data_IF_210239577289
#
_entry.id   IF_210239577289
#
_cell.length_a   1.000
_cell.length_b   1.000
_cell.length_c   1.000
_cell.angle_alpha   90.00
_cell.angle_beta   90.00
_cell.angle_gamma   90.00
#
_symmetry.space_group_name_H-M   'P 1'
#
loop_
_entity.id
_entity.type
_entity.pdbx_description
1 polymer ?
#
# COMPACT_ATOMS: atom_id res chain seq x y z
N UNK A 1 25.01 29.77 -26.31
CA UNK A 1 23.13 30.04 -26.16
C UNK A 1 22.21 29.05 -27.33
N UNK A 2 22.80 27.69 -27.53
CA UNK A 2 22.04 27.00 -27.89
C UNK A 2 22.01 25.41 -27.48
N UNK A 3 21.75 25.44 -25.94
CA UNK A 3 21.59 24.41 -25.37
C UNK A 3 20.61 24.58 -24.19
N UNK A 4 19.78 25.23 -24.74
CA UNK A 4 18.65 25.49 -23.88
C UNK A 4 16.94 24.91 -24.91
N UNK A 5 17.11 25.72 -26.29
CA UNK A 5 16.11 24.97 -26.87
C UNK A 5 15.79 23.57 -27.21
N UNK A 6 16.72 22.81 -27.27
CA UNK A 6 17.07 21.24 -27.17
C UNK A 6 16.31 20.69 -26.10
N UNK A 7 16.77 21.02 -24.68
CA UNK A 7 16.25 20.76 -23.31
C UNK A 7 14.89 21.17 -23.24
N UNK A 8 14.07 22.53 -23.70
CA UNK A 8 12.75 23.02 -23.85
C UNK A 8 11.82 21.79 -24.84
N UNK A 9 12.39 21.53 -25.79
CA UNK A 9 12.11 20.53 -26.67
C UNK A 9 11.50 18.80 -26.45
N UNK A 10 12.60 18.74 -25.61
CA UNK A 10 12.48 17.52 -25.14
C UNK A 10 11.71 16.87 -23.84
N UNK A 11 11.28 18.54 -23.61
CA UNK A 11 10.49 18.19 -21.96
C UNK A 11 9.11 18.57 -22.52
N UNK A 12 8.67 18.99 -23.21
CA UNK A 12 7.37 19.35 -24.36
C UNK A 12 7.26 17.94 -25.00
N UNK A 13 7.77 16.82 -25.73
CA UNK A 13 7.52 15.90 -25.87
C UNK A 13 7.05 14.56 -25.23
N UNK A 14 7.99 14.98 -23.98
CA UNK A 14 7.68 13.80 -22.81
C UNK A 14 6.39 14.11 -21.94
N UNK A 15 5.73 15.67 -21.76
CA UNK A 15 4.25 16.08 -21.13
C UNK A 15 3.85 15.59 -21.98
N UNK A 16 3.98 15.79 -23.08
CA UNK A 16 2.64 15.13 -24.22
C UNK A 16 2.29 13.58 -24.15
N UNK A 17 3.73 13.13 -24.50
CA UNK A 17 3.94 11.19 -24.28
C UNK A 17 3.06 11.47 -22.81
N UNK A 18 3.26 11.72 -21.59
CA UNK A 18 2.67 11.62 -20.48
C UNK A 18 0.86 11.65 -20.76
N UNK A 19 0.65 12.88 -21.18
CA UNK A 19 -0.63 13.35 -21.00
C UNK A 19 -1.40 12.22 -22.05
N UNK A 20 -1.08 11.50 -23.20
CA UNK A 20 -1.48 10.96 -23.95
C UNK A 20 -1.78 9.46 -23.07
N UNK A 21 -0.45 8.89 -22.56
CA UNK A 21 -0.33 7.88 -21.96
C UNK A 21 -1.56 7.76 -20.96
N UNK A 22 -1.71 8.84 -20.24
CA UNK A 22 -2.71 8.97 -19.12
C UNK A 22 -4.18 8.68 -18.80
N UNK A 23 -4.25 8.53 -20.31
CA UNK A 23 -5.73 8.46 -21.08
C UNK A 23 -6.01 7.43 -21.93
N UNK A 24 -4.54 6.96 -22.66
CA UNK A 24 -4.48 6.17 -23.61
C UNK A 24 -4.70 4.68 -22.20
N UNK A 25 -3.87 4.48 -21.63
CA UNK A 25 -3.51 3.75 -20.16
C UNK A 25 -5.01 2.81 -19.77
N UNK A 26 -5.97 3.57 -19.26
CA UNK A 26 -6.92 3.34 -18.96
C UNK A 26 -8.35 3.46 -20.24
N UNK A 27 -7.83 3.63 -20.92
CA UNK A 27 -8.81 3.27 -22.39
C UNK A 27 -8.69 1.91 -22.85
N UNK A 28 -7.04 1.58 -22.98
CA UNK A 28 -6.87 0.30 -23.25
C UNK A 28 -7.09 -1.07 -22.19
N UNK A 29 -6.85 -0.46 -20.86
CA UNK A 29 -7.50 -1.31 -19.82
C UNK A 29 -8.98 -1.68 -20.01
N UNK A 30 -9.99 -0.50 -20.34
CA UNK A 30 -11.19 -0.54 -20.38
C UNK A 30 -11.39 -1.63 -21.16
N UNK A 31 -11.14 -1.15 -22.64
CA UNK A 31 -11.25 -2.37 -23.71
C UNK A 31 -11.04 -3.46 -23.38
N UNK A 32 -10.21 -4.16 -22.93
CA UNK A 32 -9.43 -5.83 -22.41
C UNK A 32 -10.23 -5.89 -21.69
N UNK A 33 -11.03 -5.21 -20.35
CA UNK A 33 -12.20 -5.68 -19.44
C UNK A 33 -12.91 -5.98 -20.45
N UNK A 34 -13.57 -5.24 -20.90
CA UNK A 34 -14.73 -4.99 -21.85
C UNK A 34 -14.52 -6.33 -22.77
N UNK A 35 -13.17 -6.19 -23.30
CA UNK A 35 -13.79 -7.62 -24.15
C UNK A 35 -13.71 -8.92 -23.11
N UNK A 36 -13.25 -9.27 -22.12
CA UNK A 36 -13.04 -10.48 -21.59
C UNK A 36 -14.28 -10.42 -21.45
N UNK A 37 -15.17 -9.42 -20.94
CA UNK A 37 -16.59 -9.45 -20.29
C UNK A 37 -17.29 -10.00 -21.29
N UNK A 38 -17.54 -9.10 -22.79
CA UNK A 38 -18.17 -9.64 -23.62
C UNK A 38 -18.33 -11.01 -24.34
N UNK A 39 -16.50 -11.53 -24.46
CA UNK A 39 -16.23 -12.48 -24.87
C UNK A 39 -17.06 -13.71 -23.64
N UNK A 40 -16.83 -13.52 -22.63
CA UNK A 40 -17.32 -14.73 -21.56
C UNK A 40 -18.51 -14.55 -20.97
N UNK A 41 -19.20 -13.17 -21.68
CA UNK A 41 -20.71 -13.14 -21.26
C UNK A 41 -21.30 -13.96 -20.73
N UNK A 42 -21.26 -15.16 -21.46
CA UNK A 42 -22.36 -16.14 -21.55
C UNK A 42 -21.77 -17.46 -20.43
N UNK A 43 -20.99 -17.60 -19.98
CA UNK A 43 -20.29 -17.73 -18.58
C UNK A 43 -20.58 -17.39 -17.60
N UNK A 44 -20.75 -16.02 -17.65
CA UNK A 44 -21.08 -14.64 -16.48
C UNK A 44 -22.72 -15.69 -16.04
N UNK A 45 -23.51 -14.93 -17.20
CA UNK A 45 -24.84 -15.12 -17.33
C UNK A 45 -25.12 -16.49 -16.76
N UNK A 46 -24.37 -17.76 -17.25
CA UNK A 46 -24.65 -18.90 -17.18
C UNK A 46 -24.08 -19.31 -15.62
N UNK A 47 -23.36 -18.36 -14.76
CA UNK A 47 -22.93 -18.89 -13.40
C UNK A 47 -23.87 -19.43 -12.32
N UNK A 48 -23.88 -20.42 -11.97
CA UNK A 48 -24.68 -20.59 -10.72
C UNK A 48 -24.01 -19.92 -9.58
N UNK A 49 -24.76 -18.26 -9.73
CA UNK A 49 -24.35 -17.53 -8.53
C UNK A 49 -25.09 -18.08 -7.18
N UNK A 50 -24.58 -18.56 -6.26
CA UNK A 50 -24.40 -19.47 -4.98
C UNK A 50 -24.33 -18.10 -3.84
N UNK A 51 -24.10 -17.04 -3.48
CA UNK A 51 -24.56 -16.68 -2.32
C UNK A 51 -24.36 -17.15 -1.03
N UNK A 52 -23.66 -17.38 -0.62
CA UNK A 52 -23.72 -18.39 0.88
C UNK A 52 -23.41 -17.11 1.71
N UNK A 53 -24.13 -17.16 2.40
CA UNK A 53 -24.63 -15.78 3.55
C UNK A 53 -23.68 -16.15 4.63
N UNK A 54 -22.78 -16.82 5.23
CA UNK A 54 -22.22 -17.21 6.24
C UNK A 54 -20.72 -16.29 5.60
N UNK A 55 -20.20 -16.78 4.49
CA UNK A 55 -19.02 -16.68 3.77
C UNK A 55 -19.05 -14.96 3.38
N UNK A 56 -20.25 -14.79 2.77
CA UNK A 56 -20.44 -13.58 2.56
C UNK A 56 -20.40 -12.09 3.81
N UNK A 57 -20.92 -12.52 4.75
CA UNK A 57 -21.29 -12.02 6.41
C UNK A 57 -19.71 -12.07 7.23
N UNK A 58 -18.79 -13.19 6.72
CA UNK A 58 -17.15 -13.18 7.25
C UNK A 58 -16.80 -12.21 6.38
N UNK A 59 -16.59 -11.86 5.16
CA UNK A 59 -15.49 -11.02 3.70
C UNK A 59 -16.28 -9.63 4.51
N UNK A 60 -17.25 -9.47 4.84
CA UNK A 60 -18.09 -8.39 5.36
C UNK A 60 -16.97 -7.54 6.97
N UNK A 61 -17.19 -8.49 7.70
CA UNK A 61 -17.05 -8.34 8.54
C UNK A 61 -15.50 -8.51 8.97
N UNK A 62 -14.53 -9.15 8.00
CA UNK A 62 -12.99 -8.99 8.30
C UNK A 62 -12.70 -7.91 7.36
N UNK A 63 -13.14 -7.40 6.31
CA UNK A 63 -12.86 -6.18 5.55
C UNK A 63 -13.16 -5.00 6.74
N UNK A 64 -14.07 -5.15 7.35
CA UNK A 64 -14.89 -4.11 7.92
C UNK A 64 -13.63 -3.46 9.30
N UNK A 65 -13.49 -5.11 9.70
CA UNK A 65 -12.17 -4.96 10.62
C UNK A 65 -10.91 -4.35 10.50
N UNK A 66 -10.41 -4.21 9.00
CA UNK A 66 -9.70 -4.11 8.52
C UNK A 66 -9.58 -2.37 8.16
N UNK A 67 -10.44 -1.71 7.80
CA UNK A 67 -11.02 -0.05 7.68
C UNK A 67 -10.66 -0.02 10.08
N UNK A 68 -10.70 -0.41 10.56
CA UNK A 68 -10.92 -0.06 11.49
C UNK A 68 -9.56 -0.33 12.57
N UNK A 69 -8.90 -1.25 12.42
CA UNK A 69 -7.77 -1.82 12.75
C UNK A 69 -6.63 -1.04 11.84
N UNK A 70 -6.33 -0.54 10.65
CA UNK A 70 -5.57 0.30 10.04
C UNK A 70 -5.36 1.83 11.02
N UNK A 71 -6.48 2.57 11.30
CA UNK A 71 -6.01 3.71 12.13
C UNK A 71 -5.50 2.94 12.93
N UNK A 72 -5.72 2.83 13.74
CA UNK A 72 -5.66 2.53 14.97
C UNK A 72 -3.90 1.60 15.23
N UNK A 73 -3.49 1.12 14.17
CA UNK A 73 -2.23 0.81 14.09
C UNK A 73 -1.41 1.84 13.96
N UNK A 74 -1.78 3.14 12.79
CA UNK A 74 -1.35 4.39 12.97
C UNK A 74 -1.02 4.91 13.58
N UNK A 75 -2.19 4.86 14.20
CA UNK A 75 -2.25 5.74 15.79
C UNK A 75 -1.20 5.02 16.99
N UNK A 76 -1.07 3.93 17.27
CA UNK A 76 0.22 3.66 17.80
C UNK A 76 1.21 4.07 17.68
N UNK A 77 1.82 3.74 16.06
CA UNK A 77 3.18 3.98 15.70
C UNK A 77 3.04 5.28 16.03
N UNK A 78 2.43 6.69 15.84
CA UNK A 78 2.27 8.16 16.32
C UNK A 78 2.59 8.10 17.25
N UNK A 79 1.90 7.71 18.55
CA UNK A 79 2.12 7.77 19.85
C UNK A 79 3.69 7.07 20.71
N UNK A 80 4.22 6.37 19.82
CA UNK A 80 5.96 6.07 19.88
C UNK A 80 6.86 7.11 19.55
N UNK A 81 6.23 8.06 18.77
CA UNK A 81 7.12 9.20 18.14
C UNK A 81 6.75 10.53 18.67
N UNK A 82 6.23 9.88 20.44
CA UNK A 82 5.35 11.13 20.73
C UNK A 82 4.30 12.12 20.97
N UNK A 83 3.65 11.59 19.62
CA UNK A 83 2.36 12.35 19.25
C UNK A 83 0.95 11.70 19.88
N UNK A 84 0.78 12.07 20.61
CA UNK A 84 -1.12 10.97 20.96
C UNK A 84 -2.37 11.71 19.93
N UNK A 85 -2.79 10.84 19.73
CA UNK A 85 -3.78 10.90 19.08
C UNK A 85 -5.29 10.34 19.62
N UNK A 86 -5.98 10.30 19.63
CA UNK A 86 -7.31 9.65 20.32
C UNK A 86 -7.67 8.61 18.91
N UNK A 87 -8.16 7.38 19.57
CA UNK A 87 -8.66 6.91 17.94
C UNK A 87 -9.84 7.16 17.17
N UNK A 88 -10.62 8.21 17.79
CA UNK A 88 -11.16 9.14 16.72
C UNK A 88 -10.76 9.73 16.08
N UNK A 89 -10.09 10.80 15.77
CA UNK A 89 -8.70 11.64 15.20
C UNK A 89 -7.90 10.49 14.12
N UNK A 90 -7.59 9.48 14.82
CA UNK A 90 -6.68 8.68 14.14
C UNK A 90 -7.48 8.53 12.61
N UNK A 91 -8.80 7.46 13.18
CA UNK A 91 -9.83 7.56 11.99
C UNK A 91 -10.41 8.29 11.06
N UNK A 92 -10.80 9.58 11.85
CA UNK A 92 -11.18 10.23 10.71
C UNK A 92 -9.53 11.35 9.83
N UNK A 93 -8.42 11.17 10.27
CA UNK A 93 -7.63 11.82 9.26
C UNK A 93 -7.07 10.18 8.52
N UNK A 94 -7.01 9.33 8.99
CA UNK A 94 -6.46 8.09 7.82
C UNK A 94 -7.68 7.76 6.77
N UNK A 95 -8.77 7.59 7.58
CA UNK A 95 -10.07 7.19 6.83
C UNK A 95 -9.99 8.47 5.40
N UNK A 96 -10.66 9.46 5.96
CA UNK A 96 -10.47 11.15 5.18
C UNK A 96 -9.47 11.13 4.03
N UNK A 97 -8.09 10.66 4.37
CA UNK A 97 -6.95 10.60 3.73
C UNK A 97 -6.96 9.47 2.80
N UNK A 98 -7.75 8.60 2.93
CA UNK A 98 -7.64 7.44 1.49
C UNK A 98 -8.43 7.75 0.95
N UNK A 99 -9.50 8.35 1.02
CA UNK A 99 -10.51 8.88 -0.05
C UNK A 99 -9.88 9.50 -1.17
N UNK A 100 -9.18 10.47 -0.85
CA UNK A 100 -8.14 11.18 -1.75
C UNK A 100 -7.02 10.46 -2.93
N UNK A 101 -6.85 9.08 -2.60
CA UNK A 101 -6.50 7.81 -3.16
C UNK A 101 -7.21 7.79 -4.61
N UNK A 102 -8.52 7.63 -4.70
CA UNK A 102 -9.40 7.98 -5.28
C UNK A 102 -9.37 8.99 -6.74
N UNK A 103 -8.20 10.38 -6.01
CA UNK A 103 -8.23 11.17 -7.20
C UNK A 103 -7.25 11.28 -8.19
N UNK A 104 -6.64 11.68 -9.47
CA UNK A 104 -6.04 11.59 -10.24
C UNK A 104 -4.80 11.87 -9.50
N UNK A 105 -3.31 11.55 -9.35
CA UNK A 105 -2.19 11.75 -8.97
C UNK A 105 -2.10 10.61 -7.16
N UNK A 106 -0.78 10.41 -7.30
CA UNK A 106 -0.13 9.57 -6.69
C UNK A 106 0.31 9.83 -5.34
N UNK A 107 0.00 11.34 -5.01
CA UNK A 107 0.89 12.28 -3.96
C UNK A 107 -0.98 12.82 -3.00
N UNK A 108 -1.91 12.58 -3.44
CA UNK A 108 -2.93 13.04 -2.98
C UNK A 108 -3.37 12.68 -1.39
N UNK A 109 -3.48 11.62 -1.24
CA UNK A 109 -3.10 10.55 0.06
C UNK A 109 -2.29 10.74 1.25
N UNK A 110 -1.21 11.24 0.67
CA UNK A 110 0.16 11.68 1.61
C UNK A 110 -0.33 13.00 1.87
N UNK A 111 -0.49 14.13 1.14
CA UNK A 111 -0.66 15.38 1.31
C UNK A 111 -1.75 15.52 2.34
N UNK A 112 -2.91 14.52 2.39
CA UNK A 112 -4.33 14.49 2.81
C UNK A 112 -3.97 14.15 4.10
N UNK A 113 -3.63 13.50 4.20
CA UNK A 113 -2.88 13.00 5.78
C UNK A 113 -1.92 13.57 6.55
N UNK A 114 -0.84 14.71 5.69
CA UNK A 114 -0.38 15.65 6.94
C UNK A 114 -1.14 16.42 6.85
N UNK A 115 -2.05 17.59 6.02
CA UNK A 115 -3.03 18.31 6.26
C UNK A 115 -3.89 17.71 7.72
N UNK A 116 -4.49 16.68 7.17
CA UNK A 116 -5.12 16.13 8.23
C UNK A 116 -4.55 15.97 9.50
N UNK A 117 -3.48 15.30 10.14
CA UNK A 117 -2.72 15.51 11.08
C UNK A 117 -2.42 16.71 11.77
N UNK A 118 -1.79 17.57 10.72
CA UNK A 118 -1.17 19.21 11.29
C UNK A 118 -2.54 19.73 11.92
N UNK A 119 -3.94 19.81 11.66
CA UNK A 119 -5.04 20.54 12.50
C UNK A 119 -5.19 19.76 14.05
N UNK A 120 -4.41 18.55 14.40
CA UNK A 120 -4.64 17.89 15.65
C UNK A 120 -2.84 18.16 16.25
N UNK A 121 -2.41 19.12 15.60
CA UNK A 121 -0.71 19.30 16.03
C UNK A 121 0.51 18.29 15.77
N UNK A 122 0.06 17.57 15.06
CA UNK A 122 0.80 16.87 14.10
C UNK A 122 2.01 16.80 13.36
N UNK A 123 3.30 17.51 13.73
CA UNK A 123 4.30 18.03 12.69
C UNK A 123 4.12 16.88 11.27
N UNK A 124 4.83 17.53 9.81
CA UNK A 124 4.57 17.19 8.69
C UNK A 124 5.64 15.77 8.95
N UNK A 125 6.97 15.85 9.42
CA UNK A 125 7.88 15.06 9.63
C UNK A 125 7.71 14.15 10.69
N UNK A 126 6.66 13.52 11.60
CA UNK A 126 6.21 12.45 12.09
C UNK A 126 5.08 11.71 11.60
N UNK A 127 4.19 12.67 10.89
CA UNK A 127 3.49 12.29 9.76
C UNK A 127 3.94 11.40 8.67
N UNK A 128 5.01 11.87 7.70
CA UNK A 128 5.80 10.99 7.21
C UNK A 128 6.51 10.17 7.49
N UNK A 129 7.22 9.97 8.42
CA UNK A 129 7.61 8.86 8.87
C UNK A 129 6.89 8.03 9.67
N UNK A 130 6.01 8.06 10.69
CA UNK A 130 4.74 7.06 10.57
C UNK A 130 4.30 6.80 9.56
N UNK A 131 3.73 7.16 9.10
CA UNK A 131 3.10 6.50 7.72
C UNK A 131 4.16 5.63 6.49
N UNK A 132 5.64 5.80 6.47
CA UNK A 132 6.44 5.55 5.75
C UNK A 132 6.64 3.84 6.74
N UNK A 133 6.71 4.00 8.00
CA UNK A 133 6.59 2.90 8.77
C UNK A 133 5.37 1.95 9.05
N UNK A 134 4.27 2.54 8.89
CA UNK A 134 2.98 1.83 8.33
C UNK A 134 2.88 1.07 7.19
N UNK A 135 3.35 1.71 6.54
CA UNK A 135 3.89 1.06 4.95
C UNK A 135 4.80 0.04 4.73
N UNK A 136 5.90 -0.18 5.20
CA UNK A 136 6.68 -1.10 5.86
C UNK A 136 5.78 -2.02 6.36
N UNK A 137 5.16 -2.22 7.86
CA UNK A 137 4.78 -3.25 8.71
C UNK A 137 3.50 -3.49 7.77
N UNK A 138 2.77 -2.78 6.70
CA UNK A 138 1.86 -3.28 6.04
C UNK A 138 2.32 -4.44 4.76
N UNK A 139 3.56 -4.22 3.81
CA UNK A 139 4.21 -4.46 3.14
C UNK A 139 4.79 -5.84 3.54
N UNK A 140 5.84 -6.27 4.89
CA UNK A 140 5.93 -7.16 5.58
C UNK A 140 5.19 -8.42 6.02
N UNK A 141 3.90 -7.96 6.32
CA UNK A 141 2.82 -8.70 6.71
C UNK A 141 2.11 -8.95 5.27
N UNK A 142 1.81 -7.96 3.99
CA UNK A 142 0.99 -8.92 3.12
C UNK A 142 2.54 -10.28 2.46
N UNK A 143 3.72 -10.02 2.77
CA UNK A 143 4.35 -11.40 2.74
C UNK A 143 4.11 -12.65 3.03
N UNK A 144 3.33 -12.15 4.29
CA UNK A 144 2.52 -14.11 4.72
C UNK A 144 1.68 -14.61 3.41
N UNK A 145 0.69 -14.29 2.71
CA UNK A 145 -0.39 -14.29 2.43
C UNK A 145 0.00 -14.91 0.81
N UNK A 146 1.53 -13.82 0.34
CA UNK A 146 1.60 -13.72 -0.82
C UNK A 146 2.57 -14.79 -1.11
N UNK A 147 3.34 -15.40 0.15
CA UNK A 147 3.93 -16.44 -0.05
C UNK A 147 3.39 -17.92 0.10
N UNK A 148 2.57 -17.90 0.77
CA UNK A 148 1.37 -18.51 1.26
C UNK A 148 0.53 -19.72 -0.65
N UNK A 149 0.17 -18.21 -1.05
CA UNK A 149 -0.44 -18.42 -2.42
C UNK A 149 0.63 -19.11 -3.72
N UNK A 150 1.72 -18.19 -3.57
CA UNK A 150 3.10 -18.60 -4.18
C UNK A 150 3.19 -20.63 -4.06
N UNK A 151 3.47 -21.18 -2.81
CA UNK A 151 3.27 -22.03 -2.57
C UNK A 151 2.59 -23.03 -3.09
N UNK A 152 1.33 -22.53 -3.42
CA UNK A 152 0.00 -23.20 -3.70
C UNK A 152 -0.40 -23.69 -5.19
N UNK A 153 0.64 -22.64 -5.77
CA UNK A 153 0.22 -21.95 -7.16
C UNK A 153 1.33 -22.77 -7.76
N UNK A 154 2.59 -23.05 -7.48
CA UNK A 154 3.57 -23.41 -7.61
C UNK A 154 3.96 -25.18 -7.36
N UNK A 155 3.60 -25.86 -8.30
CA UNK A 155 3.73 -27.43 -7.44
C UNK A 155 5.12 -27.98 -7.76
N UNK A 156 6.27 -27.38 -8.32
CA UNK A 156 7.14 -27.54 -8.48
C UNK A 156 8.38 -26.91 -7.85
N UNK A 157 8.14 -26.57 -6.67
CA UNK A 157 8.72 -25.91 -5.53
C UNK A 157 9.41 -27.10 -4.71
N UNK A 158 10.21 -27.79 -4.13
CA UNK A 158 10.62 -28.30 -3.55
C UNK A 158 11.35 -27.73 -1.85
N UNK A 159 10.70 -28.79 -1.22
CA UNK A 159 10.56 -28.41 0.42
C UNK A 159 11.52 -27.06 0.59
N UNK A 160 13.04 -27.64 0.28
CA UNK A 160 13.94 -26.16 0.50
C UNK A 160 13.41 -24.76 -0.34
N UNK A 161 13.08 -24.58 -1.23
CA UNK A 161 12.42 -23.54 -1.68
C UNK A 161 11.40 -22.72 -0.94
N UNK A 162 10.74 -23.73 -0.51
CA UNK A 162 9.82 -23.19 0.76
C UNK A 162 10.05 -22.64 2.06
N UNK A 163 10.56 -23.25 2.33
CA UNK A 163 11.56 -23.07 3.87
C UNK A 163 12.63 -21.69 3.32
N UNK A 164 13.00 -21.44 2.45
CA UNK A 164 14.02 -20.22 2.18
C UNK A 164 12.60 -18.95 1.87
N UNK A 165 11.83 -19.43 0.99
CA UNK A 165 10.98 -18.63 0.98
C UNK A 165 10.03 -17.95 2.52
N UNK A 166 10.08 -18.64 3.28
CA UNK A 166 9.74 -18.41 4.42
C UNK A 166 10.72 -17.50 5.43
N UNK A 167 11.72 -17.96 5.43
CA UNK A 167 13.02 -17.00 6.21
C UNK A 167 12.76 -15.66 5.68
N UNK A 168 12.93 -15.13 4.21
CA UNK A 168 12.97 -14.03 3.75
C UNK A 168 12.25 -13.05 4.46
N UNK A 169 11.02 -13.39 4.64
CA UNK A 169 10.18 -12.41 5.42
C UNK A 169 10.61 -12.20 6.74
N UNK A 170 10.81 -13.30 7.30
CA UNK A 170 10.82 -13.63 9.05
C UNK A 170 12.35 -12.63 8.92
N UNK A 171 13.06 -13.16 8.15
CA UNK A 171 14.27 -12.52 8.47
C UNK A 171 14.01 -10.66 8.30
N UNK A 172 13.31 -10.37 7.25
CA UNK A 172 12.68 -8.79 7.10
C UNK A 172 12.49 -8.42 8.23
N UNK A 173 11.16 -8.75 8.88
CA UNK A 173 10.41 -8.67 9.55
C UNK A 173 11.57 -8.00 11.03
N UNK A 174 12.11 -9.19 11.26
CA UNK A 174 13.11 -9.27 12.50
C UNK A 174 14.43 -7.57 12.38
N UNK A 175 14.93 -7.75 11.09
CA UNK A 175 15.07 -6.72 10.79
C UNK A 175 14.78 -5.06 10.74
N UNK A 176 14.08 -5.14 10.45
CA UNK A 176 12.96 -3.90 10.43
C UNK A 176 12.26 -3.99 11.98
N UNK A 177 12.40 -4.82 12.74
CA UNK A 177 11.66 -4.38 14.07
C UNK A 177 12.44 -3.55 15.09
N UNK A 178 11.84 -2.21 15.63
CA UNK A 178 12.67 -1.54 15.94
C UNK A 178 13.64 -1.17 16.91
N UNK A 179 13.60 -2.66 17.47
CA UNK A 179 14.15 -3.19 18.56
C UNK A 179 15.71 -3.35 18.13
N UNK A 180 15.51 -4.16 16.76
CA UNK A 180 17.25 -4.70 16.22
C UNK A 180 17.90 -3.45 15.26
N UNK A 181 16.90 -2.85 14.43
CA UNK A 181 17.18 -1.26 14.61
C UNK A 181 18.02 -0.55 15.79
N UNK A 182 17.66 -0.25 16.70
CA UNK A 182 18.24 0.44 18.17
C UNK A 182 19.21 0.19 18.23
N UNK A 183 19.17 -1.84 18.64
CA UNK A 183 20.52 -2.52 18.87
C UNK A 183 21.46 -2.29 17.71
N UNK A 184 21.46 -2.43 16.62
CA UNK A 184 22.40 -2.06 15.79
C UNK A 184 23.00 -0.45 15.85
N UNK A 185 21.94 0.25 15.75
CA UNK A 185 22.38 1.83 15.93
C UNK A 185 23.05 2.12 17.19
N UNK A 186 22.63 1.10 18.29
CA UNK A 186 23.63 1.76 19.31
C UNK A 186 24.67 0.94 19.99
N UNK A 187 25.04 0.31 18.71
CA UNK A 187 26.40 -0.93 18.73
C UNK A 187 27.38 -0.26 17.98
N UNK A 188 26.78 0.77 16.82
CA UNK A 188 27.59 0.98 15.57
C UNK A 188 28.07 2.52 16.25
N UNK A 189 27.26 3.28 17.40
CA UNK A 189 27.70 4.57 17.92
C UNK A 189 28.68 4.21 19.07
N UNK A 190 29.08 3.10 19.43
CA UNK A 190 29.83 2.39 20.46
C UNK A 190 31.35 2.09 19.98
N UNK A 191 31.07 2.36 18.68
CA UNK A 191 32.58 1.60 17.73
C UNK A 191 32.89 3.11 17.25
N UNK A 192 32.33 4.35 16.82
CA UNK A 192 33.00 5.63 16.67
C UNK A 192 33.18 6.27 18.08
#
# INVERSE_FOLDING_TARGET
MRLTATKRARDSRLQRAVQVLKYLVPVVIAFFIGRVIYQNWQEVRNAAWSFRPIELSASFLLTGWWFVLRPRVWGFVLDHFGHKLTFHQAFQVVRKAELSRYVPGTIWQYVSRIYLAGRYGVPTHATIATTLVETVILFLASLIPALWFLSETLPSLNRYHLIMLWIIPIAAFVAIHPGVLNFWAKRLSRRL
#
